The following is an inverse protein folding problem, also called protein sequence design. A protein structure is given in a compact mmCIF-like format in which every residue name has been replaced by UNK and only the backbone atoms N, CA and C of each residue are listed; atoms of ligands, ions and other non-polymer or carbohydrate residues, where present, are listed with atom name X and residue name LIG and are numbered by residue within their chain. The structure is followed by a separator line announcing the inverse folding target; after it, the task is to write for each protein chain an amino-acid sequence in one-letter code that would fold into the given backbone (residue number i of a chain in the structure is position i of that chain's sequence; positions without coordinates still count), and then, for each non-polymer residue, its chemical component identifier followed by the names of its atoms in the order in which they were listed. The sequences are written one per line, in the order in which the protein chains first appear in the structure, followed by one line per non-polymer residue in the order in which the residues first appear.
data_IF_594105871936
#
_entry.id   IF_594105871936
#
_cell.length_a   1.000
_cell.length_b   1.000
_cell.length_c   1.000
_cell.angle_alpha   90.00
_cell.angle_beta   90.00
_cell.angle_gamma   90.00
#
_symmetry.space_group_name_H-M   'P 1'
#
loop_
_entity.id
_entity.type
_entity.pdbx_description
1 polymer ?
#
# COMPACT_ATOMS: atom_id res chain seq x y z
N UNK A 1 11.43 -29.15 -20.39
CA UNK A 1 10.73 -28.14 -19.51
C UNK A 1 11.07 -28.79 -18.26
N UNK A 2 11.46 -27.91 -17.39
CA UNK A 2 11.61 -28.73 -15.46
C UNK A 2 10.30 -28.75 -15.70
N UNK A 3 9.07 -29.89 -15.21
CA UNK A 3 8.14 -29.47 -14.71
C UNK A 3 8.55 -28.76 -13.06
N UNK A 4 8.09 -27.08 -13.03
CA UNK A 4 8.38 -26.61 -11.24
C UNK A 4 7.69 -27.26 -10.46
N UNK A 5 8.23 -27.87 -9.37
CA UNK A 5 7.33 -28.68 -8.35
C UNK A 5 6.62 -27.76 -7.41
N UNK A 6 5.29 -27.88 -7.13
CA UNK A 6 4.70 -27.00 -6.52
C UNK A 6 5.48 -27.01 -4.63
N UNK A 7 5.91 -28.40 -4.37
CA UNK A 7 6.47 -28.15 -2.81
C UNK A 7 8.08 -27.38 -2.89
N UNK A 8 8.34 -27.10 -3.97
CA UNK A 8 9.56 -26.07 -3.71
C UNK A 8 9.35 -25.03 -3.61
N UNK A 9 7.83 -24.14 -3.95
CA UNK A 9 7.87 -22.87 -4.09
C UNK A 9 8.06 -21.96 -3.05
N UNK A 10 7.62 -23.08 -1.85
CA UNK A 10 7.92 -22.15 -0.62
C UNK A 10 8.93 -21.90 0.04
N UNK A 11 10.18 -22.90 -0.60
CA UNK A 11 11.88 -22.54 -0.32
C UNK A 11 12.46 -21.40 -1.62
N UNK A 12 11.51 -21.64 -2.60
CA UNK A 12 12.39 -20.65 -3.87
C UNK A 12 11.77 -19.36 -3.80
N UNK A 13 10.68 -19.29 -3.03
CA UNK A 13 9.77 -17.78 -3.09
C UNK A 13 9.05 -17.37 -1.97
N UNK A 14 8.95 -18.17 -0.86
CA UNK A 14 8.24 -18.43 0.23
C UNK A 14 8.62 -16.49 0.76
N UNK A 15 10.23 -16.46 1.16
CA UNK A 15 11.05 -14.97 1.25
C UNK A 15 10.38 -13.96 0.68
N UNK A 16 10.38 -13.64 -0.57
CA UNK A 16 9.88 -13.05 -1.59
C UNK A 16 8.14 -12.17 -1.48
N UNK A 17 7.60 -13.14 -1.70
CA UNK A 17 6.30 -13.05 -1.29
C UNK A 17 5.94 -12.54 0.28
N UNK A 18 6.99 -13.31 1.08
CA UNK A 18 6.60 -12.61 2.42
C UNK A 18 6.75 -11.42 2.53
N UNK A 19 7.95 -10.52 2.31
CA UNK A 19 8.28 -9.52 1.51
C UNK A 19 7.76 -8.82 1.41
N UNK A 20 7.12 -9.11 0.20
CA UNK A 20 5.66 -8.60 -0.96
C UNK A 20 4.77 -7.99 -0.23
N UNK A 21 4.03 -9.13 0.85
CA UNK A 21 2.46 -8.99 1.53
C UNK A 21 3.33 -8.35 3.12
N UNK A 22 4.07 -8.20 3.25
CA UNK A 22 4.60 -7.40 4.73
C UNK A 22 4.54 -5.94 4.24
N UNK A 23 5.56 -5.77 2.83
CA UNK A 23 5.05 -4.17 2.69
C UNK A 23 3.52 -3.47 2.41
N UNK A 24 2.64 -4.32 2.08
CA UNK A 24 1.49 -4.47 1.25
C UNK A 24 0.31 -4.51 2.83
N UNK A 25 0.51 -5.23 3.75
CA UNK A 25 -0.56 -5.19 4.98
C UNK A 25 0.29 -4.63 6.11
N UNK A 26 1.33 -4.88 5.77
CA UNK A 26 2.11 -3.94 7.83
C UNK A 26 1.77 -4.78 9.07
N UNK A 27 1.33 -6.33 8.75
CA UNK A 27 1.11 -6.70 9.86
C UNK A 27 1.90 -8.16 9.24
N UNK A 28 2.73 -8.69 10.35
CA UNK A 28 3.28 -9.60 10.37
C UNK A 28 2.59 -11.29 10.25
N UNK A 29 1.61 -11.52 11.04
CA UNK A 29 0.50 -12.55 11.02
C UNK A 29 -0.01 -12.56 9.98
N UNK A 30 -0.91 -11.32 9.67
CA UNK A 30 -1.82 -11.30 8.02
C UNK A 30 -0.48 -11.48 6.96
N UNK A 31 0.57 -11.13 6.50
CA UNK A 31 1.54 -11.30 5.77
C UNK A 31 1.82 -12.94 5.76
N UNK A 32 2.56 -13.48 6.66
CA UNK A 32 2.11 -14.87 6.97
C UNK A 32 1.23 -15.60 6.49
N UNK A 33 -0.24 -15.02 6.88
CA UNK A 33 -1.54 -16.05 6.30
C UNK A 33 -1.47 -15.88 4.99
N UNK A 34 -1.47 -14.47 4.72
CA UNK A 34 -1.86 -14.43 2.31
C UNK A 34 -0.66 -15.02 1.99
N UNK A 35 0.37 -15.46 2.35
CA UNK A 35 1.31 -16.06 2.08
C UNK A 35 1.31 -17.77 2.03
N UNK A 36 0.97 -18.26 3.23
CA UNK A 36 0.12 -19.37 3.25
C UNK A 36 -1.09 -20.06 2.32
N UNK A 37 -2.01 -18.93 2.62
CA UNK A 37 -3.51 -19.24 1.24
C UNK A 37 -2.67 -19.01 -0.28
N UNK A 38 -1.46 -18.13 -0.34
CA UNK A 38 -1.64 -17.67 -1.70
C UNK A 38 -0.43 -19.38 -2.43
N UNK A 39 0.08 -19.94 -1.26
CA UNK A 39 1.03 -20.60 -1.68
C UNK A 39 0.09 -22.41 -1.62
N UNK A 40 -1.02 -22.71 -0.99
CA UNK A 40 -2.27 -22.82 -0.66
C UNK A 40 -3.04 -23.33 -2.16
N UNK A 41 -3.45 -21.89 -2.05
CA UNK A 41 -4.25 -21.99 -3.89
C UNK A 41 -3.65 -22.50 -4.94
N UNK A 42 -2.16 -22.16 -5.28
CA UNK A 42 -1.12 -22.75 -5.87
C UNK A 42 -1.10 -24.10 -6.53
N UNK A 43 -0.83 -24.82 -5.12
CA UNK A 43 -0.89 -25.90 -4.83
C UNK A 43 -2.52 -26.46 -5.55
N UNK A 44 -3.11 -26.23 -5.24
CA UNK A 44 -4.73 -26.85 -5.63
C UNK A 44 -5.40 -26.21 -6.82
N UNK A 45 -4.60 -25.33 -7.47
CA UNK A 45 -4.42 -24.91 -8.61
C UNK A 45 -3.83 -25.90 -9.88
N UNK A 46 -4.45 -26.55 -10.36
CA UNK A 46 -4.00 -27.11 -11.65
C UNK A 46 -3.67 -26.37 -12.92
N UNK A 47 -3.89 -25.00 -12.68
CA UNK A 47 -3.64 -24.01 -13.47
C UNK A 47 -2.27 -23.41 -14.00
N UNK A 48 -1.42 -23.54 -13.45
CA UNK A 48 -0.20 -23.39 -13.96
C UNK A 48 0.21 -23.34 -15.41
N UNK A 49 0.40 -22.84 -16.24
CA UNK A 49 0.37 -23.06 -17.69
C UNK A 49 1.77 -22.93 -18.74
N UNK A 50 2.60 -22.40 -17.15
CA UNK A 50 4.07 -22.03 -17.71
C UNK A 50 4.52 -20.85 -18.60
N UNK A 51 3.37 -20.11 -19.03
CA UNK A 51 3.47 -18.89 -19.52
C UNK A 51 3.88 -17.78 -19.20
N UNK A 52 4.46 -17.86 -18.04
CA UNK A 52 4.84 -17.27 -16.68
C UNK A 52 5.70 -17.56 -16.07
N UNK A 53 6.98 -17.16 -15.66
CA UNK A 53 7.70 -17.23 -14.22
C UNK A 53 6.98 -17.43 -13.02
N UNK A 54 7.10 -19.02 -12.39
CA UNK A 54 6.27 -18.98 -11.58
C UNK A 54 6.11 -18.02 -10.20
N UNK A 55 6.96 -17.16 -10.08
CA UNK A 55 7.03 -16.29 -8.87
C UNK A 55 5.90 -15.12 -9.58
N UNK A 56 6.19 -14.56 -10.67
CA UNK A 56 5.44 -13.47 -11.18
C UNK A 56 3.94 -14.14 -10.95
N UNK A 57 3.20 -15.26 -11.38
CA UNK A 57 2.01 -16.27 -11.65
C UNK A 57 1.55 -15.81 -9.97
N UNK A 58 2.30 -16.35 -8.92
CA UNK A 58 2.13 -16.16 -7.33
C UNK A 58 1.91 -15.24 -6.68
N UNK A 59 3.30 -13.87 -7.16
CA UNK A 59 2.46 -12.73 -7.07
C UNK A 59 1.11 -12.22 -7.70
N UNK A 60 0.77 -12.74 -8.48
CA UNK A 60 -0.87 -12.15 -9.21
C UNK A 60 -1.96 -13.15 -8.06
N UNK A 61 -1.30 -14.26 -7.95
CA UNK A 61 -2.10 -14.65 -6.61
C UNK A 61 -2.41 -14.02 -4.93
N UNK A 62 -1.04 -13.82 -4.61
CA UNK A 62 -1.00 -12.73 -3.63
C UNK A 62 -1.89 -11.74 -3.90
N UNK A 63 -1.25 -10.73 -4.57
CA UNK A 63 -1.73 -9.54 -4.74
C UNK A 63 -3.74 -9.72 -4.87
N UNK A 64 -4.06 -10.45 -5.39
CA UNK A 64 -5.76 -10.52 -4.93
C UNK A 64 -5.91 -11.37 -3.31
N UNK A 65 -5.33 -12.11 -3.07
CA UNK A 65 -5.42 -12.68 -1.57
C UNK A 65 -5.02 -11.14 -0.44
N UNK A 66 -4.00 -9.86 -0.71
CA UNK A 66 -4.15 -9.31 -0.26
C UNK A 66 -5.35 -7.70 -0.28
N UNK A 67 -5.52 -7.81 -1.31
CA UNK A 67 -6.61 -6.77 -1.86
C UNK A 67 -7.79 -7.43 -1.29
N UNK A 68 -8.21 -8.76 -1.14
CA UNK A 68 -9.79 -9.42 -0.49
C UNK A 68 -9.50 -9.06 0.47
N UNK A 69 -8.20 -9.83 1.41
CA UNK A 69 -8.40 -8.91 3.17
C UNK A 69 -7.95 -7.61 3.69
N UNK A 70 -7.36 -6.85 2.52
CA UNK A 70 -7.41 -5.32 2.86
C UNK A 70 -9.39 -4.85 2.73
N UNK A 71 -9.87 -5.46 1.75
CA UNK A 71 -11.03 -5.40 1.57
C UNK A 71 -11.97 -5.76 2.92
N UNK A 72 -11.68 -7.45 3.16
CA UNK A 72 -12.35 -7.77 4.42
C UNK A 72 -12.30 -6.73 5.59
N UNK A 73 -11.15 -6.17 6.08
CA UNK A 73 -10.91 -5.33 7.66
C UNK A 73 -11.72 -4.06 7.10
N UNK A 74 -11.98 -3.78 5.98
CA UNK A 74 -12.52 -2.56 6.09
C UNK A 74 -14.56 -2.33 6.23
N UNK A 75 -14.50 -3.54 6.20
CA UNK A 75 -15.97 -4.05 6.19
C UNK A 75 -16.25 -3.96 7.76
N UNK A 76 -15.13 -5.57 8.28
CA UNK A 76 -15.41 -5.41 9.48
C UNK A 76 -14.74 -4.80 11.27
N UNK A 77 -14.24 -3.16 10.29
CA UNK A 77 -14.04 -2.37 11.16
C UNK A 77 -14.49 -1.30 11.08
N UNK A 78 -16.06 -1.10 11.16
CA UNK A 78 -16.81 -0.03 11.41
C UNK A 78 -16.31 1.72 11.41
N UNK A 79 -15.53 1.88 10.56
CA UNK A 79 -14.74 3.20 10.81
C UNK A 79 -15.81 4.29 12.00
N UNK A 80 -16.05 4.38 12.92
CA UNK A 80 -16.71 4.96 13.77
C UNK A 80 -15.94 6.55 13.28
N UNK A 81 -16.31 7.44 12.89
CA UNK A 81 -15.87 8.70 12.46
C UNK A 81 -15.26 9.49 11.31
N UNK A 82 -16.01 9.30 10.49
CA UNK A 82 -15.13 9.88 8.65
C UNK A 82 -15.95 10.65 8.21
N UNK A 83 -17.41 10.88 8.97
CA UNK A 83 -18.92 11.70 8.22
C UNK A 83 -18.43 13.41 9.27
N UNK A 84 -17.89 13.34 10.43
CA UNK A 84 -18.45 14.80 10.73
C UNK A 84 -16.95 14.81 11.68
N UNK A 85 -15.60 13.76 11.80
CA UNK A 85 -14.45 14.43 12.55
C UNK A 85 -13.32 13.90 11.99
N UNK A 86 -12.82 14.19 11.03
CA UNK A 86 -12.15 14.42 10.11
C UNK A 86 -11.26 15.52 10.54
N UNK A 87 -10.06 16.08 11.65
CA UNK A 87 -9.76 16.81 12.80
C UNK A 87 -9.51 18.15 11.54
N UNK A 88 -9.96 19.15 12.28
CA UNK A 88 -9.81 20.55 11.93
C UNK A 88 -9.25 20.71 10.62
N UNK A 89 -9.46 21.05 9.42
CA UNK A 89 -7.69 20.97 8.56
C UNK A 89 -7.28 21.90 8.13
N UNK A 90 -5.95 21.43 8.33
CA UNK A 90 -4.76 22.14 7.64
C UNK A 90 -5.40 22.17 5.73
N UNK A 91 -6.15 22.97 5.49
CA UNK A 91 -6.65 23.07 4.32
C UNK A 91 -5.72 23.03 3.28
N UNK A 92 -6.45 22.47 1.91
CA UNK A 92 -5.21 22.67 0.84
C UNK A 92 -4.61 23.71 0.31
N UNK A 93 -5.06 24.98 1.16
CA UNK A 93 -4.94 26.05 0.71
C UNK A 93 -3.99 26.18 1.83
N UNK A 94 -3.31 25.04 2.71
CA UNK A 94 -1.66 25.95 3.62
C UNK A 94 -0.76 25.85 2.36
N UNK A 95 -0.52 24.74 1.77
CA UNK A 95 0.29 24.00 0.76
C UNK A 95 0.45 25.22 -0.40
N UNK A 96 -0.84 25.81 -0.72
CA UNK A 96 -0.80 26.85 -1.52
C UNK A 96 -0.77 27.84 -1.36
N UNK A 97 -0.23 29.06 -2.46
CA UNK A 97 -0.18 30.56 -2.26
C UNK A 97 -1.90 31.06 -2.67
N UNK A 98 -2.83 31.92 -1.72
CA UNK A 98 -4.36 31.65 -2.50
C UNK A 98 -4.32 33.05 -3.17
N UNK A 99 -3.43 33.69 -4.20
CA UNK A 99 -3.59 34.82 -5.08
C UNK A 99 -3.46 33.86 -6.37
N UNK A 100 -2.61 32.92 -6.15
CA UNK A 100 -1.87 32.54 -7.60
C UNK A 100 -1.72 30.71 -7.64
N UNK A 101 -2.17 30.02 -6.56
CA UNK A 101 -2.19 28.84 -6.73
C UNK A 101 -0.67 27.93 -6.87
N UNK A 102 0.72 28.91 -6.47
CA UNK A 102 1.86 27.78 -6.66
C UNK A 102 2.08 27.80 -5.22
N UNK A 103 2.91 27.04 -5.39
CA UNK A 103 3.51 26.07 -4.04
C UNK A 103 4.12 27.00 -3.09
N UNK A 104 3.32 26.95 -1.52
CA UNK A 104 3.75 27.89 -0.35
C UNK A 104 5.18 27.42 0.42
N UNK A 105 5.33 25.97 -0.11
CA UNK A 105 6.58 25.28 0.35
C UNK A 105 7.02 24.18 -0.60
N UNK A 106 7.74 24.78 -1.65
CA UNK A 106 8.05 23.24 -2.44
C UNK A 106 8.45 21.88 -2.18
N UNK A 107 7.89 21.14 -2.53
CA UNK A 107 8.55 19.59 -2.37
C UNK A 107 10.03 19.55 -2.37
N UNK A 108 10.33 19.19 -1.19
CA UNK A 108 12.20 18.73 -1.27
C UNK A 108 12.23 17.44 -1.49
N UNK A 109 13.61 17.58 -2.86
CA UNK A 109 13.50 16.06 -3.37
C UNK A 109 14.08 15.50 -2.16
N UNK A 110 13.44 14.32 -1.37
CA UNK A 110 14.07 13.23 -0.27
C UNK A 110 14.81 12.90 -0.80
N UNK A 111 16.02 12.56 -1.92
CA UNK A 111 16.98 11.92 -1.86
C UNK A 111 16.48 10.45 -2.42
N UNK A 112 16.81 9.80 -3.92
CA UNK A 112 17.28 7.93 -3.50
C UNK A 112 18.12 7.80 -2.96
N UNK A 113 18.00 7.07 -1.39
CA UNK A 113 18.98 6.26 -1.05
C UNK A 113 20.18 5.32 -1.49
N UNK A 114 21.72 5.89 -1.14
CA UNK A 114 22.42 5.35 -2.14
C UNK A 114 22.78 4.26 -1.66
N UNK A 115 22.79 3.77 -0.30
CA UNK A 115 22.92 2.48 0.11
C UNK A 115 21.91 1.36 0.85
N UNK A 116 22.08 0.39 0.72
CA UNK A 116 21.56 -0.11 1.73
C UNK A 116 20.61 -0.44 3.25
N UNK A 117 21.87 0.44 4.25
CA UNK A 117 21.33 0.53 4.96
C UNK A 117 20.38 1.60 5.29
N UNK A 118 20.79 2.99 4.25
CA UNK A 118 19.88 3.97 4.10
C UNK A 118 18.23 3.59 3.57
N UNK A 119 18.51 3.07 2.89
CA UNK A 119 17.16 2.31 1.76
C UNK A 119 16.46 1.45 3.47
N UNK A 120 16.69 0.89 3.96
CA UNK A 120 16.38 0.10 5.36
C UNK A 120 15.59 1.48 6.35
N UNK A 121 16.29 2.21 6.48
CA UNK A 121 15.84 3.30 7.22
C UNK A 121 15.14 4.30 6.42
N UNK A 122 14.63 4.61 5.00
CA UNK A 122 13.70 4.99 5.06
C UNK A 122 12.72 4.37 5.11
N UNK A 123 12.82 3.04 4.10
CA UNK A 123 11.70 1.95 4.08
C UNK A 123 10.80 2.26 5.53
N UNK A 124 11.86 2.18 6.55
CA UNK A 124 11.24 2.53 8.34
C UNK A 124 10.32 3.22 8.20
N UNK A 125 10.83 4.44 8.33
CA UNK A 125 10.46 5.80 8.26
C UNK A 125 9.26 6.17 7.37
N UNK A 126 9.29 5.56 6.18
CA UNK A 126 8.32 5.63 4.84
C UNK A 126 6.75 5.08 6.13
N UNK A 127 7.02 3.91 6.19
CA UNK A 127 6.14 2.89 7.16
C UNK A 127 5.53 3.38 8.52
N UNK A 128 6.35 4.03 9.46
CA UNK A 128 5.96 4.54 10.31
C UNK A 128 5.09 5.98 9.76
N UNK A 129 5.46 6.24 8.59
CA UNK A 129 4.59 7.39 8.43
C UNK A 129 3.50 7.17 7.84
N UNK A 130 3.36 6.25 7.15
CA UNK A 130 1.90 5.45 6.44
C UNK A 130 1.22 5.41 7.57
N UNK A 131 1.78 4.71 8.80
CA UNK A 131 0.69 4.21 9.30
C UNK A 131 0.35 4.98 11.05
N UNK A 132 0.80 6.50 10.85
CA UNK A 132 -0.12 7.39 10.99
C UNK A 132 -0.82 8.15 10.63
N UNK A 133 -1.29 7.80 9.18
CA UNK A 133 -2.31 7.91 8.43
C UNK A 133 -3.54 7.22 9.00
N UNK A 134 -4.53 8.11 8.54
CA UNK A 134 -5.93 7.60 8.81
C UNK A 134 -6.44 6.32 8.21
N UNK A 135 -6.52 5.05 8.68
CA UNK A 135 -6.59 3.71 8.30
C UNK A 135 -7.39 3.77 6.99
N UNK A 136 -8.37 4.79 6.51
CA UNK A 136 -9.24 4.95 5.19
C UNK A 136 -7.88 5.53 4.16
N UNK A 137 -7.70 6.45 4.63
CA UNK A 137 -6.06 7.43 3.35
C UNK A 137 -5.13 6.19 3.10
N UNK A 138 -4.52 5.75 4.58
CA UNK A 138 -3.32 4.63 3.95
C UNK A 138 -4.02 3.69 3.03
N UNK A 139 -5.07 2.90 3.34
CA UNK A 139 -5.37 1.99 2.29
C UNK A 139 -6.00 2.81 0.98
N UNK A 140 -6.71 3.29 0.69
CA UNK A 140 -6.66 4.36 -0.46
C UNK A 140 -5.51 4.73 -1.05
N UNK A 141 -4.46 5.41 -0.56
CA UNK A 141 -2.64 5.42 -0.77
C UNK A 141 -2.20 4.05 -1.71
N UNK A 142 -2.42 3.13 -0.58
CA UNK A 142 -1.82 1.48 -1.03
C UNK A 142 -2.38 1.18 -1.98
N UNK A 143 -3.98 0.92 -2.19
CA UNK A 143 -4.51 0.62 -3.14
C UNK A 143 -4.40 1.14 -4.62
N UNK A 144 -4.44 2.63 -4.66
CA UNK A 144 -4.01 3.56 -5.97
C UNK A 144 -2.42 3.43 -6.24
N UNK A 145 -1.43 3.69 -5.33
CA UNK A 145 -0.27 4.00 -5.84
C UNK A 145 0.73 2.72 -5.57
N UNK A 146 0.64 1.82 -4.67
CA UNK A 146 1.35 0.68 -4.36
C UNK A 146 0.65 -0.52 -5.63
N UNK A 147 -0.64 -0.72 -5.35
CA UNK A 147 -1.41 -1.93 -6.53
C UNK A 147 -1.30 -1.15 -7.68
N UNK A 148 -1.50 -0.30 -7.71
CA UNK A 148 -2.14 0.39 -9.08
C UNK A 148 -3.54 -0.30 -9.63
N UNK A 149 -4.46 0.18 -8.33
CA UNK A 149 -5.47 -0.44 -8.78
C UNK A 149 -6.67 0.56 -9.68
N UNK A 150 -7.74 0.16 -10.18
CA UNK A 150 -8.11 1.16 -10.60
C UNK A 150 -9.62 2.14 -9.57
N UNK A 151 -9.75 3.30 -10.24
CA UNK A 151 -10.63 4.36 -9.12
C UNK A 151 -11.80 3.80 -9.10
N UNK A 152 -12.77 3.59 -9.92
CA UNK A 152 -13.62 2.83 -9.89
C UNK A 152 -14.23 1.41 -9.07
N UNK A 153 -12.79 0.39 -8.91
CA UNK A 153 -12.94 -0.69 -8.00
C UNK A 153 -12.34 -0.35 -6.51
N UNK A 154 -11.67 0.86 -6.49
CA UNK A 154 -11.23 1.76 -4.85
C UNK A 154 -12.18 2.75 -4.95
N UNK A 155 -13.09 2.85 -5.21
CA UNK A 155 -14.37 4.10 -4.99
C UNK A 155 -15.47 3.00 -4.55
N UNK A 156 -15.77 1.89 -5.11
CA UNK A 156 -16.87 0.70 -4.66
C UNK A 156 -16.30 0.26 -3.33
N UNK A 157 -14.83 -0.09 -3.20
CA UNK A 157 -14.43 -1.13 -2.01
C UNK A 157 -14.35 0.13 -0.78
N UNK A 158 -13.84 1.15 -0.98
CA UNK A 158 -13.50 1.71 0.32
C UNK A 158 -14.81 2.48 0.52
N UNK A 159 -16.38 2.65 -0.05
CA UNK A 159 -17.61 3.27 -0.19
C UNK A 159 -17.17 4.39 -0.43
N UNK A 160 -16.93 5.03 -1.07
CA UNK A 160 -16.24 6.73 -1.46
C UNK A 160 -16.86 7.30 -2.56
N UNK A 161 -17.24 7.66 -3.13
CA UNK A 161 -17.47 8.74 -4.35
C UNK A 161 -15.67 9.01 -5.05
N UNK A 162 -16.27 8.62 -6.35
CA UNK A 162 -14.96 9.03 -7.53
C UNK A 162 -14.47 10.55 -7.12
N UNK A 163 -15.32 11.61 -6.94
CA UNK A 163 -15.03 12.73 -6.42
C UNK A 163 -14.08 13.01 -4.95
N UNK A 164 -14.62 12.22 -4.08
CA UNK A 164 -14.07 11.99 -2.86
C UNK A 164 -12.83 11.43 -2.82
N UNK A 165 -12.45 10.37 -3.88
CA UNK A 165 -11.26 9.46 -3.95
C UNK A 165 -10.02 10.61 -3.73
N UNK A 166 -10.22 11.52 -5.41
CA UNK A 166 -9.22 11.98 -5.47
C UNK A 166 -8.74 13.06 -4.39
N UNK A 167 -9.71 13.66 -3.26
CA UNK A 167 -9.49 14.78 -2.70
C UNK A 167 -8.80 13.99 -1.05
N UNK A 168 -9.01 12.80 -0.72
CA UNK A 168 -8.57 11.47 0.10
C UNK A 168 -7.25 11.38 -0.46
N UNK A 169 -6.68 10.95 -1.68
CA UNK A 169 -5.61 10.79 -2.29
C UNK A 169 -4.88 11.45 -2.31
N UNK A 170 -5.11 12.80 -2.72
CA UNK A 170 -3.96 14.28 -2.58
C UNK A 170 -3.61 14.48 -0.57
N UNK A 171 -5.22 13.88 0.20
CA UNK A 171 -4.61 14.37 1.73
C UNK A 171 -3.63 13.13 2.19
N UNK A 172 -3.89 11.75 1.61
CA UNK A 172 -2.97 11.16 1.78
C UNK A 172 -1.37 11.58 1.44
N UNK A 173 -1.09 11.84 0.12
CA UNK A 173 -0.20 11.89 -0.56
C UNK A 173 0.62 13.16 0.28
N UNK A 174 -0.27 14.38 0.87
CA UNK A 174 0.50 15.39 1.80
C UNK A 174 0.52 15.47 2.64
N UNK A 175 -0.49 14.17 3.73
CA UNK A 175 0.26 13.98 5.42
C UNK A 175 1.59 13.11 4.77
N UNK A 176 1.85 12.23 3.95
CA UNK A 176 3.24 11.72 4.18
C UNK A 176 4.15 12.28 3.99
N UNK A 177 4.00 13.07 2.93
CA UNK A 177 4.99 14.51 2.32
C UNK A 177 5.25 15.06 3.82
N UNK A 178 4.51 15.66 4.46
CA UNK A 178 4.71 16.46 5.66
C UNK A 178 5.81 15.63 6.43
N UNK A 179 5.03 14.46 6.43
CA UNK A 179 5.51 13.21 7.63
C UNK A 179 7.11 12.84 7.33
N UNK A 180 7.53 12.38 6.25
CA UNK A 180 8.85 12.35 5.65
C UNK A 180 9.41 13.52 5.69
N UNK A 181 8.94 14.63 5.47
CA UNK A 181 9.60 15.85 5.56
C UNK A 181 9.94 16.00 7.02
N UNK A 182 9.46 16.21 8.08
CA UNK A 182 9.93 15.51 9.19
C UNK A 182 10.54 14.77 9.80
N UNK A 183 10.72 13.83 9.50
CA UNK A 183 11.15 12.32 10.06
C UNK A 183 12.45 12.02 9.18
N UNK A 184 12.34 12.41 7.57
CA UNK A 184 13.32 11.54 6.96
C UNK A 184 14.79 12.93 6.55
N UNK A 185 14.17 14.11 5.92
CA UNK A 185 14.50 15.72 5.73
C UNK A 185 14.88 16.04 7.04
N UNK A 186 14.46 16.01 8.01
CA UNK A 186 14.86 16.70 9.47
C UNK A 186 15.22 16.60 10.32
N UNK A 187 16.41 15.05 9.36
CA UNK A 187 17.61 14.60 10.19
C UNK A 187 18.85 15.39 10.14
#
# INVERSE_FOLDING_TARGET
MKKTDPHAWLAEHGDYLYRFALARLRDTHQAEDVVQETLLAAMQSASYAGQSAPRTWLVGILKHKIIDLIRKQMREQPVEGLGEDLPDEPGMDEFFDEDNRHWNDKPQSFGMPENSLEQKQFLTILQDCMDRLPKKLAALFMLREVQEEENEIICKELDISSTNAWVMLYRARMGLRKCLELHWLGR
#
